data_IF_449744781860
#
_entry.id   IF_449744781860
#
_cell.length_a   1.000
_cell.length_b   1.000
_cell.length_c   1.000
_cell.angle_alpha   90.00
_cell.angle_beta   90.00
_cell.angle_gamma   90.00
#
_symmetry.space_group_name_H-M   'P 1'
#
loop_
_entity.id
_entity.type
_entity.pdbx_description
1 polymer ?
#
# COMPACT_ATOMS: atom_id res chain seq x y z
N UNK A 1 36.41 -15.61 -3.24
CA UNK A 1 34.94 -16.41 -3.28
C UNK A 1 33.68 -15.74 -3.12
N UNK A 2 33.35 -15.93 -4.17
CA UNK A 2 32.00 -14.92 -4.15
C UNK A 2 30.86 -15.84 -3.56
N UNK A 3 30.44 -15.08 -2.62
CA UNK A 3 29.03 -16.04 -2.34
C UNK A 3 28.12 -15.74 -3.13
N UNK A 4 27.11 -16.40 -3.71
CA UNK A 4 26.59 -17.08 -4.02
C UNK A 4 24.95 -16.31 -3.84
N UNK A 5 24.71 -14.95 -4.91
CA UNK A 5 24.08 -13.87 -4.13
C UNK A 5 23.19 -14.40 -5.17
N UNK A 6 21.90 -15.23 -5.08
CA UNK A 6 20.42 -14.96 -5.68
C UNK A 6 20.03 -13.53 -6.04
N UNK A 7 20.14 -12.87 -7.11
CA UNK A 7 19.45 -11.93 -7.44
C UNK A 7 17.62 -11.55 -7.37
N UNK A 8 17.58 -12.94 -6.76
CA UNK A 8 15.47 -12.72 -6.62
C UNK A 8 15.45 -12.79 -5.16
N UNK A 9 14.39 -12.12 -4.78
CA UNK A 9 14.51 -11.62 -3.50
C UNK A 9 12.55 -12.52 -3.28
N UNK A 10 12.40 -12.62 -1.93
CA UNK A 10 11.08 -13.52 -1.83
C UNK A 10 10.27 -12.00 -1.75
N UNK A 11 8.81 -12.48 -1.48
CA UNK A 11 7.65 -11.47 -1.14
C UNK A 11 7.44 -11.81 0.56
N UNK A 12 7.76 -12.66 0.94
CA UNK A 12 7.74 -13.33 2.24
C UNK A 12 8.46 -12.51 3.50
N UNK A 13 9.02 -11.60 3.00
CA UNK A 13 9.57 -10.50 4.13
C UNK A 13 9.59 -8.69 3.64
N UNK A 14 8.62 -8.49 4.48
CA UNK A 14 8.41 -6.84 3.85
C UNK A 14 7.48 -6.67 6.13
N UNK A 15 8.02 -5.11 5.21
CA UNK A 15 7.23 -4.64 6.72
C UNK A 15 6.31 -3.32 6.04
N UNK A 16 5.55 -2.72 7.00
CA UNK A 16 4.81 -1.17 6.09
C UNK A 16 4.54 -0.22 7.30
N UNK A 17 5.45 0.70 6.85
CA UNK A 17 5.69 1.85 8.08
C UNK A 17 4.38 2.90 7.73
N UNK A 18 3.37 3.61 8.51
CA UNK A 18 2.70 4.37 8.48
C UNK A 18 3.87 5.68 8.93
N UNK A 19 3.42 6.71 8.17
CA UNK A 19 4.20 7.96 8.94
C UNK A 19 3.21 9.33 8.17
N UNK A 20 2.71 9.96 9.81
CA UNK A 20 2.44 10.89 9.53
C UNK A 20 2.54 11.95 8.28
N UNK A 21 1.60 12.45 7.47
CA UNK A 21 1.27 13.65 6.59
C UNK A 21 2.40 14.90 6.61
N UNK A 22 3.12 15.44 6.55
CA UNK A 22 3.27 16.75 6.64
C UNK A 22 4.63 16.29 8.02
N UNK A 23 4.82 17.61 9.11
CA UNK A 23 6.05 17.74 9.98
C UNK A 23 5.01 17.28 11.63
N UNK A 24 4.31 16.69 11.29
CA UNK A 24 3.67 15.93 12.55
C UNK A 24 4.48 14.79 13.20
N UNK A 25 5.16 14.52 14.24
CA UNK A 25 5.84 13.95 15.37
C UNK A 25 5.24 12.83 15.81
N UNK A 26 3.64 12.63 14.86
CA UNK A 26 3.12 11.62 15.17
C UNK A 26 4.31 9.86 14.66
N UNK A 27 4.09 9.29 16.06
CA UNK A 27 5.32 8.04 15.69
C UNK A 27 5.13 7.43 14.28
N UNK A 28 6.31 6.63 14.20
CA UNK A 28 6.07 5.32 12.69
C UNK A 28 5.09 4.63 13.37
N UNK A 29 4.06 4.11 12.90
CA UNK A 29 3.30 2.88 12.48
C UNK A 29 3.75 2.17 12.03
N UNK A 30 4.53 0.72 12.83
CA UNK A 30 5.13 -0.34 12.47
C UNK A 30 4.01 -1.40 12.40
N UNK A 31 2.88 -1.73 11.36
CA UNK A 31 2.51 -2.61 11.63
C UNK A 31 2.54 -3.34 10.85
N UNK A 32 2.62 -4.86 11.81
CA UNK A 32 2.88 -6.36 10.85
C UNK A 32 1.18 -6.61 10.23
N UNK A 33 1.80 -6.95 8.93
CA UNK A 33 0.86 -7.39 7.75
C UNK A 33 0.89 -8.68 6.84
N UNK A 34 0.09 -9.49 6.74
CA UNK A 34 0.32 -10.58 6.35
C UNK A 34 0.51 -10.82 4.76
N UNK A 35 -0.44 -9.62 4.58
CA UNK A 35 -0.62 -9.65 2.76
C UNK A 35 -1.03 -8.17 2.65
N UNK A 36 -0.34 -7.92 1.72
CA UNK A 36 -0.32 -6.25 1.09
C UNK A 36 -0.53 -6.40 -0.65
N UNK A 37 -1.57 -5.95 -1.00
CA UNK A 37 -1.33 -5.68 -2.92
C UNK A 37 -2.33 -4.64 -3.17
N UNK A 38 -2.45 -4.37 -4.63
CA UNK A 38 -2.57 -2.79 -5.06
C UNK A 38 -1.96 -2.09 -5.40
N UNK A 39 -0.33 -2.71 -5.27
CA UNK A 39 1.05 -2.24 -5.47
C UNK A 39 0.93 -2.00 -7.00
N UNK A 40 0.52 -1.34 -8.15
CA UNK A 40 0.48 -0.90 -9.27
C UNK A 40 0.22 0.34 -9.57
N UNK A 41 0.34 0.45 -11.15
CA UNK A 41 0.26 1.72 -11.49
C UNK A 41 -0.27 1.62 -12.86
N UNK A 42 -1.11 2.02 -13.74
CA UNK A 42 -1.85 1.85 -14.85
C UNK A 42 -1.93 3.43 -15.66
N UNK A 43 -1.25 3.82 -16.62
CA UNK A 43 -1.40 4.61 -17.25
C UNK A 43 -2.38 4.47 -18.36
N UNK A 44 -3.75 5.28 -18.53
CA UNK A 44 -4.47 5.32 -20.17
C UNK A 44 -4.20 5.86 -21.20
N UNK A 45 -4.30 5.07 -22.27
CA UNK A 45 -3.55 5.47 -23.15
C UNK A 45 -4.85 6.12 -24.29
N UNK A 46 -4.67 6.83 -25.23
CA UNK A 46 -5.69 7.37 -26.47
C UNK A 46 -4.81 7.07 -27.65
N UNK A 47 -5.37 6.16 -28.38
CA UNK A 47 -5.26 6.21 -29.67
C UNK A 47 -5.20 7.10 -30.59
N UNK A 48 -4.22 7.58 -31.37
CA UNK A 48 -3.91 8.55 -32.79
C UNK A 48 -3.77 7.69 -33.85
N UNK A 49 -4.79 7.95 -34.99
CA UNK A 49 -4.45 7.50 -35.85
C UNK A 49 -4.27 8.68 -37.12
N UNK A 50 -2.48 9.31 -37.58
CA UNK A 50 -2.60 10.25 -38.49
C UNK A 50 -2.79 10.01 -39.71
N UNK A 51 -3.21 10.79 -40.77
CA UNK A 51 -3.19 10.50 -42.20
C UNK A 51 -1.94 10.82 -42.61
N UNK A 52 -1.80 9.58 -43.43
CA UNK A 52 -0.65 9.33 -44.40
C UNK A 52 0.17 8.97 -43.63
N UNK A 53 0.49 8.12 -42.60
CA UNK A 53 0.63 7.33 -41.62
C UNK A 53 0.13 5.75 -41.66
N UNK A 54 0.56 5.07 -42.56
CA UNK A 54 -0.31 3.91 -42.40
C UNK A 54 0.09 2.28 -42.07
N UNK A 55 1.37 2.60 -40.96
CA UNK A 55 2.07 1.68 -40.19
C UNK A 55 1.86 1.29 -38.88
N UNK A 56 1.34 2.15 -38.42
CA UNK A 56 1.33 2.45 -36.84
C UNK A 56 0.01 3.21 -36.19
N UNK A 57 -0.42 3.13 -35.26
CA UNK A 57 -1.38 4.28 -34.46
C UNK A 57 -0.25 4.42 -33.17
N UNK A 58 -0.54 5.99 -33.27
CA UNK A 58 0.12 6.69 -32.20
C UNK A 58 -0.61 6.46 -31.17
N UNK A 59 -0.08 6.02 -29.88
CA UNK A 59 -0.49 5.97 -28.61
C UNK A 59 -0.35 6.47 -27.63
N UNK A 60 -0.65 7.70 -27.16
CA UNK A 60 -0.54 9.15 -26.24
C UNK A 60 -1.12 8.48 -25.00
N UNK A 61 -0.42 8.88 -23.55
CA UNK A 61 -0.63 8.94 -22.65
C UNK A 61 -1.44 9.57 -22.24
N UNK A 62 -2.27 9.64 -21.07
CA UNK A 62 -3.21 9.86 -20.64
C UNK A 62 -2.86 9.93 -19.05
N UNK A 63 -4.15 9.79 -17.78
CA UNK A 63 -3.98 9.66 -16.77
C UNK A 63 -3.26 8.52 -16.07
N UNK A 64 -2.37 8.34 -14.89
CA UNK A 64 -2.29 7.41 -14.26
C UNK A 64 -3.29 7.19 -13.92
N UNK A 65 -3.64 5.41 -13.13
CA UNK A 65 -4.45 5.47 -12.06
C UNK A 65 -3.68 4.72 -11.40
N UNK A 66 -4.02 4.36 -9.86
CA UNK A 66 -3.21 4.28 -8.65
C UNK A 66 -4.51 3.22 -8.15
N UNK A 67 -4.37 1.78 -8.18
CA UNK A 67 -5.71 1.05 -7.49
C UNK A 67 -5.48 0.97 -5.84
N UNK A 68 -6.38 0.64 -5.15
CA UNK A 68 -6.50 0.84 -3.82
C UNK A 68 -5.61 -0.09 -3.09
N UNK A 69 -4.74 0.45 -2.09
CA UNK A 69 -3.89 -0.31 -1.78
C UNK A 69 -4.86 -1.04 -0.64
N UNK A 70 -4.61 -2.40 -0.46
CA UNK A 70 -5.69 -3.56 0.48
C UNK A 70 -4.49 -4.25 1.49
N UNK A 71 -4.51 -3.70 2.92
CA UNK A 71 -3.43 -4.54 3.69
C UNK A 71 -4.10 -5.86 4.44
N UNK A 72 -4.47 -6.81 4.80
CA UNK A 72 -4.46 -7.65 5.58
C UNK A 72 -3.35 -8.04 6.98
N UNK A 73 -3.54 -8.12 7.88
CA UNK A 73 -3.43 -8.38 9.14
C UNK A 73 -3.85 -9.61 10.20
N UNK A 74 -3.25 -10.31 10.89
CA UNK A 74 -3.72 -10.53 12.34
C UNK A 74 -4.53 -10.09 13.24
N UNK A 75 -5.59 -9.98 13.58
CA UNK A 75 -6.03 -9.35 14.66
C UNK A 75 -4.84 -8.93 15.64
N UNK A 76 -4.52 -7.85 16.42
CA UNK A 76 -3.76 -7.25 17.11
C UNK A 76 -4.40 -6.23 18.16
N UNK A 77 -4.29 -6.07 19.37
CA UNK A 77 -4.37 -5.70 20.67
C UNK A 77 -4.17 -3.80 20.45
N UNK A 78 -3.50 -3.69 19.18
CA UNK A 78 -3.68 -2.18 18.97
C UNK A 78 -4.98 -1.75 17.74
N UNK A 79 -5.45 -0.84 18.29
CA UNK A 79 -6.43 -0.09 17.86
C UNK A 79 -6.59 1.34 16.84
N UNK A 80 -4.79 1.23 16.43
CA UNK A 80 -4.22 2.81 15.69
C UNK A 80 -5.05 3.05 14.04
N UNK A 81 -4.80 1.61 13.56
CA UNK A 81 -6.03 1.70 12.12
C UNK A 81 -7.18 1.35 12.29
N UNK A 82 -8.16 1.79 13.39
CA UNK A 82 -9.27 1.59 13.47
C UNK A 82 -9.86 3.16 14.02
N UNK A 83 -8.46 3.73 15.03
CA UNK A 83 -8.43 4.99 15.28
C UNK A 83 -8.73 5.53 14.17
N UNK A 84 -7.55 5.54 13.55
CA UNK A 84 -7.63 6.43 12.28
C UNK A 84 -8.75 6.33 11.51
N UNK A 85 -9.01 5.16 11.06
CA UNK A 85 -10.70 4.75 10.12
C UNK A 85 -11.59 5.56 10.44
N UNK A 86 -12.20 5.53 12.13
CA UNK A 86 -12.31 6.06 12.82
C UNK A 86 -12.65 8.01 12.72
N UNK A 87 -11.52 8.26 12.93
CA UNK A 87 -11.35 9.19 13.02
C UNK A 87 -11.33 10.41 11.55
N UNK A 88 -11.09 9.68 10.47
CA UNK A 88 -11.23 10.44 9.40
C UNK A 88 -12.57 10.77 9.12
N UNK A 89 -13.35 9.39 9.37
CA UNK A 89 -14.91 8.78 8.70
C UNK A 89 -16.10 9.88 9.92
N UNK A 90 -15.86 9.68 10.95
CA UNK A 90 -16.98 9.97 11.86
C UNK A 90 -16.03 11.06 12.68
N UNK A 91 -14.86 11.68 12.62
CA UNK A 91 -14.33 12.58 13.94
C UNK A 91 -14.68 14.17 12.60
N UNK A 92 -14.56 14.65 13.56
CA UNK A 92 -14.37 16.33 13.00
C UNK A 92 -13.40 16.33 11.88
N UNK A 93 -14.14 17.81 11.39
CA UNK A 93 -12.97 18.03 10.07
C UNK A 93 -11.59 17.87 10.29
N UNK A 94 -11.23 18.99 11.80
CA UNK A 94 -9.73 18.53 12.02
C UNK A 94 -9.12 17.01 12.24
N UNK A 95 -9.53 15.96 12.70
CA UNK A 95 -9.36 14.83 13.17
C UNK A 95 -8.95 14.43 11.41
N UNK A 96 -9.56 14.59 10.18
CA UNK A 96 -9.15 14.07 9.25
C UNK A 96 -7.95 14.11 8.33
N UNK A 97 -7.02 13.52 8.70
CA UNK A 97 -5.82 13.09 8.82
C UNK A 97 -5.59 12.46 7.58
N UNK A 98 -4.65 12.36 6.63
CA UNK A 98 -3.74 11.52 5.86
C UNK A 98 -2.57 11.39 5.96
N UNK A 99 -2.12 9.82 6.13
CA UNK A 99 -1.20 9.44 5.89
C UNK A 99 -0.23 9.01 4.64
N UNK A 100 0.94 9.05 4.72
CA UNK A 100 2.13 8.88 3.72
C UNK A 100 3.09 7.05 4.48
N UNK A 101 3.30 6.61 3.67
CA UNK A 101 3.83 5.70 3.89
C UNK A 101 4.97 4.60 3.25
N UNK A 102 5.16 3.28 3.59
CA UNK A 102 6.57 2.43 2.77
C UNK A 102 6.23 1.25 2.80
N UNK A 103 6.14 0.14 1.43
CA UNK A 103 6.17 -1.20 2.06
C UNK A 103 7.71 -1.32 1.84
N UNK A 104 8.64 -2.11 2.23
CA UNK A 104 9.52 -2.36 2.41
C UNK A 104 9.82 -3.34 2.40
N UNK A 105 10.44 -3.92 1.07
CA UNK A 105 11.19 -5.41 1.31
C UNK A 105 12.12 -5.46 1.86
N UNK A 106 12.19 -6.74 2.70
CA UNK A 106 13.55 -6.96 3.24
C UNK A 106 14.45 -8.50 2.75
N UNK A 107 15.67 -8.52 2.85
CA UNK A 107 16.71 -10.22 2.46
C UNK A 107 16.51 -11.05 3.95
N UNK A 108 16.96 -11.50 3.90
CA UNK A 108 16.88 -12.95 5.00
C UNK A 108 17.62 -12.82 6.04
N UNK A 109 18.14 -11.27 6.14
CA UNK A 109 19.04 -11.03 7.18
C UNK A 109 18.15 -9.60 7.68
N UNK A 110 17.24 -9.32 7.18
CA UNK A 110 16.36 -8.44 7.69
C UNK A 110 16.84 -6.55 7.10
N UNK A 111 17.87 -6.83 6.19
CA UNK A 111 18.28 -5.50 5.63
C UNK A 111 16.69 -5.30 4.46
N UNK A 112 17.00 -3.98 4.66
CA UNK A 112 16.18 -3.42 3.69
C UNK A 112 16.83 -3.17 2.26
N UNK A 113 15.67 -3.62 0.94
CA UNK A 113 15.90 -4.13 0.01
C UNK A 113 15.89 -3.23 -1.39
N UNK A 114 14.58 -2.94 -0.65
CA UNK A 114 13.29 -2.43 -1.76
C UNK A 114 12.23 -1.38 -0.96
N UNK A 115 11.87 -0.22 -1.43
CA UNK A 115 10.40 0.48 -0.98
C UNK A 115 9.60 1.02 -1.65
N UNK A 116 8.37 0.64 -1.63
CA UNK A 116 7.48 1.35 -2.29
C UNK A 116 6.59 2.69 -1.55
N UNK A 117 6.81 3.49 -1.63
CA UNK A 117 6.13 4.82 -0.84
C UNK A 117 5.22 5.41 -1.42
N UNK A 118 4.23 5.46 -0.16
CA UNK A 118 2.59 5.47 -0.82
C UNK A 118 2.46 7.14 -0.45
N UNK A 119 1.78 8.24 -0.56
CA UNK A 119 1.70 9.28 -0.65
C UNK A 119 0.20 9.94 0.00
N UNK A 120 -0.35 10.72 0.52
CA UNK A 120 -1.68 11.70 1.00
C UNK A 120 -2.98 10.27 0.91
N UNK A 121 -2.28 9.33 1.42
CA UNK A 121 -3.86 8.00 1.73
C UNK A 121 -4.46 8.68 2.78
N UNK A 122 -5.85 7.89 2.40
CA UNK A 122 -6.50 7.64 3.54
C UNK A 122 -7.70 6.69 3.76
N UNK A 123 -8.19 6.45 4.15
CA UNK A 123 -8.76 4.67 4.72
C UNK A 123 -10.16 5.05 3.97
N UNK A 124 -10.68 4.04 3.30
CA UNK A 124 -11.68 3.96 2.54
C UNK A 124 -12.49 2.67 2.70
N UNK A 125 -12.26 1.36 3.45
CA UNK A 125 -13.21 0.31 3.78
C UNK A 125 -11.87 -0.21 4.91
N UNK A 126 -12.97 -0.78 6.00
CA UNK A 126 -12.38 -1.51 7.08
C UNK A 126 -13.06 -2.86 6.97
N UNK A 127 -12.45 -3.68 6.84
CA UNK A 127 -13.36 -5.26 7.32
C UNK A 127 -12.69 -6.20 8.53
N UNK A 128 -13.77 -6.21 9.26
CA UNK A 128 -13.21 -7.29 10.64
C UNK A 128 -13.18 -8.58 10.62
N UNK A 129 -12.80 -9.63 11.54
CA UNK A 129 -12.55 -10.97 11.52
C UNK A 129 -14.07 -11.27 11.54
N UNK A 130 -14.06 -12.78 10.59
CA UNK A 130 -15.36 -13.49 10.83
C UNK A 130 -14.99 -14.30 11.77
N UNK A 131 -15.68 -14.58 12.80
CA UNK A 131 -15.99 -15.22 13.87
C UNK A 131 -16.91 -16.14 13.94
N UNK A 132 -16.43 -17.64 13.63
CA UNK A 132 -17.15 -18.86 14.06
C UNK A 132 -16.75 -19.61 14.99
N UNK A 133 -17.46 -20.51 15.68
CA UNK A 133 -17.93 -20.99 16.80
C UNK A 133 -17.28 -22.33 16.66
N UNK A 134 -17.48 -23.10 15.57
CA UNK A 134 -17.26 -24.25 14.98
C UNK A 134 -15.90 -24.76 14.48
N UNK A 135 -14.82 -23.94 14.35
CA UNK A 135 -13.66 -24.21 13.15
C UNK A 135 -12.66 -22.61 13.80
N UNK A 136 -11.87 -23.23 14.12
CA UNK A 136 -10.43 -22.12 14.74
C UNK A 136 -9.62 -21.37 13.72
N UNK A 137 -10.00 -20.09 13.30
CA UNK A 137 -8.96 -19.66 12.18
C UNK A 137 -8.51 -18.36 12.96
N UNK A 138 -7.37 -18.21 12.20
CA UNK A 138 -6.49 -16.75 12.90
C UNK A 138 -7.50 -15.60 12.74
N UNK A 139 -7.86 -14.74 13.62
CA UNK A 139 -8.69 -13.45 13.34
C UNK A 139 -8.32 -12.29 12.31
N UNK A 140 -8.32 -12.03 10.99
CA UNK A 140 -8.13 -11.47 10.30
C UNK A 140 -8.80 -10.32 10.27
N UNK A 141 -8.11 -8.99 10.03
CA UNK A 141 -8.65 -7.52 9.68
C UNK A 141 -8.44 -7.01 8.26
N UNK A 142 -8.97 -5.98 7.39
CA UNK A 142 -8.49 -5.93 6.12
C UNK A 142 -8.61 -4.58 6.34
N UNK A 143 -7.53 -3.85 5.91
CA UNK A 143 -7.71 -2.28 5.85
C UNK A 143 -7.90 -1.66 4.16
N UNK A 144 -8.14 -1.47 3.42
CA UNK A 144 -8.19 -0.46 2.03
C UNK A 144 -8.16 1.04 2.66
N UNK A 145 -7.10 1.29 1.41
CA UNK A 145 -6.88 2.88 1.43
C UNK A 145 -6.96 3.34 -0.18
N UNK A 146 -6.92 4.59 -0.25
CA UNK A 146 -6.94 4.99 -1.56
C UNK A 146 -5.26 6.18 -1.17
N UNK A 147 -4.75 6.10 -2.18
CA UNK A 147 -3.20 7.37 -2.34
C UNK A 147 -3.18 8.09 -3.71
N UNK A 148 -2.75 8.82 -3.49
CA UNK A 148 -2.30 9.52 -4.41
C UNK A 148 -0.76 9.71 -5.39
N UNK A 149 -0.46 8.57 -5.22
CA UNK A 149 0.91 8.37 -6.40
C UNK A 149 1.27 7.08 -5.02
N UNK A 150 2.52 6.51 -6.23
CA UNK A 150 3.73 5.67 -5.63
C UNK A 150 5.31 6.08 -5.81
N UNK A 151 5.85 5.94 -5.24
CA UNK A 151 7.37 6.29 -5.66
C UNK A 151 8.41 4.50 -5.06
N UNK A 152 8.99 4.46 -5.85
CA UNK A 152 9.93 3.34 -5.59
C UNK A 152 11.17 3.57 -5.60
N UNK A 153 11.96 3.17 -4.51
CA UNK A 153 13.27 3.21 -3.70
C UNK A 153 14.08 1.56 -4.09
N UNK A 154 14.99 1.78 -4.73
CA UNK A 154 15.74 0.69 -4.88
C UNK A 154 17.68 0.60 -5.62
#
# INVERSE_FOLDING_TARGET
>A
MFANENPFYTNLRFRVDFLPFGLEMDGIWVAGFSEVSGLAVETELEEYQEGGVNHFVHKLPKRSKFPNLVFKRGFVRSNELWRWYEEFHFGPPEKRKRKQGAIILMDANGNDVGAWAFEGAYPVKWVGPEFRATHGEVAVETLEIVHHGLKSYF
#
